data_IF_077544543265
#
_entry.id   IF_077544543265
#
_cell.length_a   1.000
_cell.length_b   1.000
_cell.length_c   1.000
_cell.angle_alpha   90.00
_cell.angle_beta   90.00
_cell.angle_gamma   90.00
#
_symmetry.space_group_name_H-M   'P 1'
#
loop_
_entity.id
_entity.type
_entity.pdbx_description
1 polymer ?
#
# COMPACT_ATOMS: atom_id res chain seq x y z
N UNK A 1 -24.17 -8.61 -9.92
CA UNK A 1 -22.90 -7.95 -9.91
C UNK A 1 -22.81 -7.78 -11.55
N UNK A 2 -21.86 -6.84 -11.79
CA UNK A 2 -20.93 -6.89 -12.96
C UNK A 2 -19.51 -6.31 -12.83
N UNK A 3 -19.06 -6.55 -14.15
CA UNK A 3 -17.46 -6.57 -14.23
C UNK A 3 -16.80 -4.78 -13.84
N UNK A 4 -16.16 -4.36 -12.83
CA UNK A 4 -15.71 -3.05 -12.64
C UNK A 4 -15.00 -2.63 -13.75
N UNK A 5 -15.03 -1.53 -14.03
CA UNK A 5 -14.30 -1.13 -15.34
C UNK A 5 -13.57 0.39 -15.74
N UNK A 6 -15.12 0.74 -14.60
CA UNK A 6 -14.93 2.26 -14.59
C UNK A 6 -13.95 3.16 -12.92
N UNK A 7 -13.50 4.38 -12.64
CA UNK A 7 -12.82 4.65 -12.24
C UNK A 7 -11.36 4.41 -12.15
N UNK A 8 -10.41 4.15 -11.20
CA UNK A 8 -9.23 3.75 -11.14
C UNK A 8 -8.86 1.96 -12.17
N UNK A 9 -10.08 1.70 -11.95
CA UNK A 9 -9.96 0.89 -13.44
C UNK A 9 -9.91 0.77 -14.63
N UNK A 10 -10.42 1.73 -14.91
CA UNK A 10 -10.03 2.67 -16.43
C UNK A 10 -8.64 2.41 -16.85
N UNK A 11 -7.94 3.09 -15.95
CA UNK A 11 -6.16 3.28 -16.15
C UNK A 11 -5.24 2.03 -16.49
N UNK A 12 -5.79 1.10 -14.90
CA UNK A 12 -5.05 -0.16 -14.96
C UNK A 12 -5.92 -1.16 -14.30
N UNK A 13 -5.66 -2.27 -15.22
CA UNK A 13 -6.78 -3.33 -14.43
C UNK A 13 -6.12 -4.07 -12.99
N UNK A 14 -4.84 -3.93 -12.65
CA UNK A 14 -4.47 -4.00 -11.08
C UNK A 14 -4.22 -2.63 -10.29
N UNK A 15 -4.44 -1.79 -10.16
CA UNK A 15 -4.08 -0.85 -9.33
C UNK A 15 -3.43 -0.50 -8.35
N UNK A 16 -4.19 -1.62 -7.47
CA UNK A 16 -3.72 -2.28 -6.18
C UNK A 16 -2.77 -2.94 -6.06
N UNK A 17 -2.33 -3.61 -6.84
CA UNK A 17 -0.88 -4.35 -7.33
C UNK A 17 0.26 -3.34 -7.30
N UNK A 18 -0.08 -2.36 -8.40
CA UNK A 18 0.59 -1.43 -9.02
C UNK A 18 1.34 -0.37 -7.77
N UNK A 19 0.52 -0.19 -7.22
CA UNK A 19 0.29 0.50 -5.49
C UNK A 19 1.60 0.00 -4.74
N UNK A 20 1.09 -1.58 -4.50
CA UNK A 20 2.18 -2.27 -3.39
C UNK A 20 3.51 -2.58 -4.11
N UNK A 21 3.75 -2.87 -4.99
CA UNK A 21 4.76 -2.73 -5.78
C UNK A 21 5.81 -1.38 -5.57
N UNK A 22 5.40 -0.29 -5.74
CA UNK A 22 6.03 0.79 -5.78
C UNK A 22 5.92 1.51 -3.82
N UNK A 23 5.03 1.20 -2.52
CA UNK A 23 5.38 0.99 -1.95
C UNK A 23 6.48 0.43 -1.58
N UNK A 24 6.41 -1.15 -2.04
CA UNK A 24 7.80 -2.15 -1.73
C UNK A 24 8.87 -1.40 -2.30
N UNK A 25 9.18 -1.22 -3.53
CA UNK A 25 9.97 0.09 -3.93
C UNK A 25 10.36 1.12 -3.05
N UNK A 26 9.65 1.70 -2.59
CA UNK A 26 9.84 3.01 -1.93
C UNK A 26 10.30 2.53 -0.59
N UNK A 27 9.91 1.45 0.33
CA UNK A 27 10.93 1.11 1.36
C UNK A 27 11.87 0.84 1.53
N UNK A 28 12.07 -0.54 -0.01
CA UNK A 28 13.58 -1.04 -0.11
C UNK A 28 15.11 0.13 -0.35
N UNK A 29 14.38 1.50 -1.42
CA UNK A 29 15.13 2.59 -1.22
C UNK A 29 15.33 3.17 -0.05
N UNK A 30 14.33 3.66 0.54
CA UNK A 30 14.56 4.24 2.14
C UNK A 30 15.47 3.46 3.19
N UNK A 31 15.25 1.61 3.13
CA UNK A 31 16.42 1.16 3.39
C UNK A 31 17.63 1.19 3.28
N UNK A 32 17.99 2.09 2.48
CA UNK A 32 19.11 2.12 1.44
C UNK A 32 19.76 0.64 1.26
N UNK A 33 19.22 -0.42 0.83
CA UNK A 33 19.39 -1.78 0.97
C UNK A 33 19.22 -2.18 -0.70
N UNK A 34 20.10 -1.98 -1.81
CA UNK A 34 20.08 -2.84 -2.63
C UNK A 34 19.95 -4.34 -2.42
N UNK A 35 20.31 -5.14 -1.30
CA UNK A 35 20.14 -6.65 -1.57
C UNK A 35 18.40 -6.78 -0.87
N UNK A 36 17.70 -5.77 -0.42
CA UNK A 36 16.48 -6.25 -0.62
C UNK A 36 15.74 -5.26 -1.72
N UNK A 37 15.81 -4.58 -2.09
CA UNK A 37 15.22 -4.44 -3.79
C UNK A 37 15.47 -5.08 -4.35
N UNK A 38 17.24 -6.08 -4.81
CA UNK A 38 17.12 -7.43 -5.97
C UNK A 38 16.74 -8.38 -5.53
N UNK A 39 16.34 -8.55 -4.03
CA UNK A 39 15.31 -9.69 -3.89
C UNK A 39 13.99 -9.56 -3.34
N UNK A 40 13.86 -9.19 -2.64
CA UNK A 40 12.21 -8.78 -2.12
C UNK A 40 11.06 -8.53 -3.43
N UNK A 41 12.12 -7.19 -4.11
CA UNK A 41 11.26 -7.14 -5.28
C UNK A 41 10.69 -7.79 -6.43
N UNK A 42 11.95 -8.70 -7.09
CA UNK A 42 11.78 -9.72 -7.69
C UNK A 42 10.76 -10.96 -7.67
N UNK A 43 10.62 -11.37 -6.12
CA UNK A 43 9.97 -12.22 -5.47
C UNK A 43 8.60 -11.62 -5.27
N UNK A 44 8.06 -10.44 -5.17
CA UNK A 44 7.21 -9.99 -4.79
C UNK A 44 6.21 -9.70 -6.07
N UNK A 45 6.99 -9.11 -6.91
CA UNK A 45 6.93 -9.57 -8.84
C UNK A 45 6.02 -10.92 -9.11
N UNK A 46 7.26 -11.72 -8.80
CA UNK A 46 6.54 -12.99 -9.49
C UNK A 46 5.25 -13.17 -8.39
N UNK A 47 5.22 -13.22 -7.13
CA UNK A 47 3.87 -13.61 -6.24
C UNK A 47 2.76 -12.92 -7.32
N UNK A 48 2.66 -11.41 -6.54
CA UNK A 48 1.83 -10.18 -7.70
C UNK A 48 1.17 -11.60 -9.35
N UNK A 49 2.31 -11.40 -10.10
CA UNK A 49 2.03 -12.17 -11.36
C UNK A 49 1.11 -13.17 -11.34
N UNK A 50 1.45 -14.46 -10.37
CA UNK A 50 0.80 -15.50 -10.09
C UNK A 50 -0.65 -15.33 -10.16
N UNK A 51 -0.87 -14.43 -9.08
CA UNK A 51 -2.18 -13.93 -8.13
C UNK A 51 -2.97 -13.24 -9.40
N UNK A 52 -2.42 -12.55 -10.20
CA UNK A 52 -2.88 -11.38 -10.97
C UNK A 52 -3.70 -12.59 -12.31
N UNK A 53 -2.47 -13.49 -12.59
CA UNK A 53 -3.49 -14.74 -13.40
C UNK A 53 -4.12 -15.47 -13.41
N UNK A 54 -4.10 -15.87 -12.06
CA UNK A 54 -5.19 -16.55 -11.11
C UNK A 54 -6.51 -15.68 -10.95
N UNK A 55 -6.30 -14.43 -10.91
CA UNK A 55 -7.54 -13.63 -10.50
C UNK A 55 -8.31 -13.21 -11.80
N UNK A 56 -7.64 -13.02 -13.34
CA UNK A 56 -8.03 -13.05 -14.51
C UNK A 56 -8.54 -13.70 -14.93
N UNK A 57 -7.99 -15.20 -15.12
CA UNK A 57 -8.79 -16.14 -15.28
C UNK A 57 -10.16 -16.42 -14.81
N UNK A 58 -9.88 -16.36 -13.23
CA UNK A 58 -11.21 -16.22 -12.55
C UNK A 58 -12.42 -14.74 -13.56
N UNK A 59 -11.78 -13.88 -13.74
CA UNK A 59 -12.61 -13.14 -14.69
C UNK A 59 -13.28 -13.32 -15.91
N UNK A 60 -12.27 -14.13 -16.45
CA UNK A 60 -12.82 -14.60 -17.61
C UNK A 60 -13.64 -15.06 -17.48
N UNK A 61 -13.30 -16.46 -16.53
CA UNK A 61 -14.92 -17.41 -16.70
C UNK A 61 -15.78 -16.94 -16.14
N UNK A 62 -15.56 -15.97 -15.20
CA UNK A 62 -17.28 -15.17 -15.00
C UNK A 62 -18.17 -13.82 -15.98
N UNK A 63 -17.09 -13.40 -16.91
CA UNK A 63 -17.69 -12.40 -17.54
C UNK A 63 -17.40 -12.38 -19.21
N UNK A 64 -16.56 -13.58 -19.27
CA UNK A 64 -16.74 -13.89 -20.63
C UNK A 64 -15.97 -12.98 -21.48
N UNK A 65 -16.26 -12.75 -22.95
CA UNK A 65 -16.30 -11.77 -23.69
C UNK A 65 -15.99 -10.59 -23.56
N UNK A 66 -17.41 -10.08 -21.92
CA UNK A 66 -16.85 -8.66 -21.97
C UNK A 66 -15.74 -8.34 -20.77
N UNK A 67 -14.77 -9.28 -20.32
CA UNK A 67 -13.47 -9.76 -20.00
C UNK A 67 -12.42 -9.16 -20.87
N UNK A 68 -12.80 -10.07 -21.80
CA UNK A 68 -11.67 -9.86 -23.16
C UNK A 68 -11.63 -8.84 -23.66
N UNK A 69 -12.99 -7.73 -23.91
CA UNK A 69 -13.23 -6.55 -24.26
C UNK A 69 -12.27 -5.31 -23.54
N UNK A 70 -12.25 -5.52 -22.37
CA UNK A 70 -11.45 -4.93 -21.37
C UNK A 70 -10.31 -5.07 -21.16
N UNK A 71 -9.58 -5.97 -21.33
CA UNK A 71 -8.34 -6.38 -21.71
C UNK A 71 -7.41 -6.10 -22.81
N UNK A 72 -8.45 -5.65 -23.87
CA UNK A 72 -8.10 -5.01 -24.96
C UNK A 72 -7.44 -3.46 -24.94
N UNK A 73 -8.46 -2.98 -23.89
CA UNK A 73 -8.32 -1.37 -23.77
C UNK A 73 -7.51 -1.01 -22.55
N UNK A 74 -7.23 -2.11 -21.79
CA UNK A 74 -6.35 -1.42 -20.64
C UNK A 74 -5.31 -2.39 -20.14
N UNK A 75 -4.53 -1.57 -19.79
CA UNK A 75 -2.93 -2.08 -19.49
C UNK A 75 -3.25 -3.27 -17.87
N UNK A 76 -2.38 -4.25 -18.12
CA UNK A 76 -2.54 -4.96 -16.93
C UNK A 76 -1.51 -4.36 -15.90
N UNK A 77 -0.77 -3.71 -15.83
CA UNK A 77 0.15 -3.26 -14.74
C UNK A 77 0.40 -1.86 -14.69
N UNK A 78 0.55 -0.84 -16.34
CA UNK A 78 1.06 0.01 -16.15
C UNK A 78 0.02 1.18 -16.44
N UNK A 79 -0.58 2.28 -15.90
CA UNK A 79 -0.97 3.33 -15.51
C UNK A 79 -1.55 3.84 -16.87
N UNK A 80 -2.17 4.41 -17.09
CA UNK A 80 -2.82 5.43 -18.30
C UNK A 80 -2.41 6.37 -17.23
N UNK A 81 -1.97 7.56 -17.70
CA UNK A 81 -1.91 8.91 -16.91
C UNK A 81 -3.15 9.65 -17.45
N UNK A 82 -3.69 9.50 -19.00
CA UNK A 82 -4.85 9.84 -19.66
C UNK A 82 -5.70 10.05 -19.07
N UNK A 83 -6.28 11.07 -18.76
CA UNK A 83 -7.65 11.51 -17.66
C UNK A 83 -7.51 11.30 -16.70
N UNK A 84 -6.29 10.77 -15.87
CA UNK A 84 -6.29 10.38 -14.49
C UNK A 84 -6.71 11.24 -13.43
N UNK A 85 -6.37 12.72 -13.59
CA UNK A 85 -7.06 13.83 -12.49
C UNK A 85 -8.90 13.89 -12.79
N UNK A 86 -9.40 13.70 -13.85
CA UNK A 86 -10.83 13.89 -14.05
C UNK A 86 -11.05 12.40 -13.20
N UNK A 87 -10.95 11.23 -13.32
CA UNK A 87 -10.79 10.06 -13.06
C UNK A 87 -11.04 10.63 -11.31
N UNK A 88 -10.11 10.93 -10.53
CA UNK A 88 -9.69 10.79 -9.43
C UNK A 88 -10.37 12.19 -9.02
N UNK A 89 -10.70 12.83 -9.79
CA UNK A 89 -11.62 14.71 -9.46
C UNK A 89 -13.15 13.56 -8.88
N UNK A 90 -13.36 12.81 -10.25
CA UNK A 90 -15.07 12.24 -9.94
C UNK A 90 -15.15 11.19 -8.96
N UNK A 91 -14.30 10.63 -8.07
CA UNK A 91 -14.21 9.89 -6.78
C UNK A 91 -14.41 10.74 -6.03
N UNK A 92 -15.14 9.98 -4.69
CA UNK A 92 -15.42 10.25 -3.43
C UNK A 92 -14.61 9.45 -2.57
N UNK A 93 -13.49 9.71 -1.65
CA UNK A 93 -12.77 8.58 -0.90
C UNK A 93 -13.59 8.73 0.07
N UNK A 94 -13.76 7.30 0.72
CA UNK A 94 -14.48 6.18 2.01
C UNK A 94 -13.68 6.78 2.82
N UNK A 95 -13.05 7.34 3.47
CA UNK A 95 -12.43 8.04 4.67
C UNK A 95 -12.96 6.68 5.75
N UNK A 96 -14.00 6.22 5.87
CA UNK A 96 -14.36 5.68 7.30
C UNK A 96 -13.98 4.24 7.29
N UNK A 97 -14.45 3.66 5.45
CA UNK A 97 -14.09 2.33 5.51
C UNK A 97 -12.60 1.71 4.88
N UNK A 98 -12.32 2.75 4.74
CA UNK A 98 -10.55 2.82 4.47
C UNK A 98 -10.03 2.53 5.90
N UNK A 99 -10.12 3.24 6.78
CA UNK A 99 -9.83 3.21 8.10
C UNK A 99 -10.07 1.49 8.75
N UNK A 100 -11.31 1.39 8.69
CA UNK A 100 -11.87 -0.25 9.26
C UNK A 100 -11.36 -1.35 8.07
N UNK A 101 -10.78 -0.81 7.40
CA UNK A 101 -10.38 -2.09 6.28
C UNK A 101 -9.04 -2.07 6.08
N UNK A 102 -8.09 -1.31 6.37
CA UNK A 102 -7.04 -1.23 5.85
C UNK A 102 -5.98 -0.90 7.30
N UNK A 103 -6.15 -0.57 8.45
CA UNK A 103 -5.96 0.07 9.60
C UNK A 103 -4.57 -1.00 9.98
N UNK A 104 -4.59 -2.32 9.99
CA UNK A 104 -3.82 -3.25 9.98
C UNK A 104 -2.61 -3.46 9.20
N UNK A 105 -2.73 -3.03 7.87
CA UNK A 105 -1.55 -2.84 6.95
C UNK A 105 -0.63 -1.56 6.79
N UNK A 106 -1.77 -0.87 7.36
CA UNK A 106 -1.39 0.69 7.53
C UNK A 106 -0.36 1.29 8.95
N UNK A 107 -1.05 0.60 9.83
CA UNK A 107 -0.11 0.67 11.01
C UNK A 107 1.59 -0.56 10.87
N UNK A 108 1.32 -1.77 10.36
CA UNK A 108 2.32 -2.63 9.72
C UNK A 108 3.44 -1.20 8.76
N UNK A 109 2.82 -0.90 7.59
CA UNK A 109 3.89 -0.15 7.08
C UNK A 109 4.20 1.53 7.52
N UNK A 110 3.36 1.87 8.40
CA UNK A 110 3.88 2.98 9.17
C UNK A 110 4.95 2.62 10.31
N UNK A 111 4.52 1.64 11.07
CA UNK A 111 5.87 0.99 12.15
C UNK A 111 7.09 0.41 11.46
N UNK A 112 6.85 -0.14 10.20
CA UNK A 112 8.23 -0.98 9.46
C UNK A 112 9.07 0.83 9.43
N UNK A 113 8.20 2.04 8.82
CA UNK A 113 9.31 2.90 8.35
C UNK A 113 9.32 3.89 8.94
N UNK A 114 8.98 4.15 10.41
CA UNK A 114 9.52 4.80 11.42
C UNK A 114 10.44 4.33 11.96
N UNK A 115 10.54 2.75 12.29
CA UNK A 115 11.66 1.80 12.38
C UNK A 115 12.95 2.10 11.12
N UNK A 116 12.36 2.18 10.31
CA UNK A 116 13.79 2.33 9.42
C UNK A 116 14.19 3.49 9.73
N UNK A 117 13.50 4.75 9.52
CA UNK A 117 13.66 6.21 9.86
C UNK A 117 14.43 6.22 11.20
N UNK A 118 14.25 5.81 12.77
CA UNK A 118 13.78 6.31 13.57
C UNK A 118 14.38 5.43 15.05
N UNK A 119 14.81 4.19 14.58
CA UNK A 119 15.45 2.89 15.28
C UNK A 119 16.62 3.43 15.65
N UNK A 120 16.94 3.22 16.95
CA UNK A 120 17.93 3.43 17.07
C UNK A 120 19.37 1.95 17.37
N UNK A 121 19.23 1.94 16.10
CA UNK A 121 20.25 0.37 15.80
C UNK A 121 21.74 1.07 15.29
N UNK A 122 22.27 0.97 15.70
CA UNK A 122 24.10 1.24 15.01
C UNK A 122 24.33 1.11 13.65
N UNK A 123 23.40 0.27 12.98
CA UNK A 123 23.53 0.00 11.63
C UNK A 123 22.30 -0.04 10.37
N UNK A 124 21.27 0.94 10.91
CA UNK A 124 20.05 1.77 10.14
C UNK A 124 20.38 2.85 10.20
N UNK A 125 21.22 3.27 8.98
CA UNK A 125 22.00 5.03 9.24
C UNK A 125 21.00 5.61 8.73
N UNK A 126 20.79 7.60 9.52
CA UNK A 126 20.49 8.63 9.09
C UNK A 126 20.59 9.38 10.32
N UNK A 127 22.05 9.29 10.73
CA UNK A 127 22.84 10.11 12.13
C UNK A 127 23.04 11.61 11.68
N UNK A 128 22.84 12.02 10.37
CA UNK A 128 22.73 13.29 10.06
C UNK A 128 21.52 14.07 10.16
N UNK A 129 20.31 13.12 10.04
CA UNK A 129 19.51 13.88 10.11
C UNK A 129 18.92 13.97 11.44
N UNK A 130 19.46 13.80 12.23
CA UNK A 130 19.32 13.56 13.85
C UNK A 130 20.26 13.95 14.55
N UNK A 131 21.44 14.77 13.92
CA UNK A 131 22.75 14.94 14.87
C UNK A 131 22.78 16.53 15.75
N UNK A 132 21.77 17.06 15.60
CA UNK A 132 21.33 17.81 16.50
C UNK A 132 20.74 17.84 17.63
N UNK A 133 20.58 16.87 18.03
CA UNK A 133 19.00 16.36 19.19
C UNK A 133 19.79 15.20 20.11
N UNK A 134 20.65 16.17 21.21
CA UNK A 134 21.25 15.38 22.20
C UNK A 134 20.32 13.84 22.96
N UNK A 135 19.29 13.89 23.00
CA UNK A 135 18.51 13.49 23.04
C UNK A 135 17.42 12.58 22.54
N UNK A 136 17.80 12.48 21.29
CA UNK A 136 16.52 12.65 20.68
C UNK A 136 15.83 11.67 19.81
N UNK A 137 16.76 10.17 19.32
CA UNK A 137 16.29 9.28 18.32
C UNK A 137 15.45 8.67 18.57
N UNK A 138 15.78 7.68 20.20
CA UNK A 138 15.28 7.04 20.91
C UNK A 138 13.86 7.63 21.76
N UNK A 139 13.90 8.96 22.05
CA UNK A 139 12.61 9.15 22.06
C UNK A 139 11.54 9.97 21.48
N UNK A 140 11.69 9.98 20.16
CA UNK A 140 10.82 10.23 18.59
C UNK A 140 10.55 8.89 18.56
N UNK A 141 11.46 8.33 18.08
CA UNK A 141 11.30 6.44 17.79
C UNK A 141 10.41 6.25 19.10
N UNK A 142 10.26 6.04 20.52
CA UNK A 142 9.53 5.86 21.50
C UNK A 142 8.11 6.42 21.67
N UNK A 143 8.07 7.50 20.96
CA UNK A 143 6.73 8.42 21.28
C UNK A 143 5.77 7.97 19.86
N UNK A 144 6.47 7.97 18.09
CA UNK A 144 6.25 7.66 17.30
C UNK A 144 5.56 5.97 17.03
N UNK A 145 6.44 4.92 17.72
CA UNK A 145 5.73 3.85 18.05
C UNK A 145 4.34 3.93 19.16
N UNK A 146 4.07 4.77 20.20
CA UNK A 146 3.43 4.46 21.10
C UNK A 146 1.88 5.09 20.48
N UNK A 147 2.47 6.44 19.76
CA UNK A 147 1.05 7.07 19.05
C UNK A 147 0.41 6.03 17.84
N UNK A 148 1.45 5.11 17.05
CA UNK A 148 0.77 4.19 16.11
C UNK A 148 0.34 3.55 16.83
N UNK A 149 0.65 2.53 18.29
CA UNK A 149 0.23 1.01 18.03
C UNK A 149 -0.93 2.68 19.69
N UNK A 150 -1.20 3.02 20.17
CA UNK A 150 -2.70 3.90 20.63
C UNK A 150 -3.45 4.15 19.50
N UNK A 151 -3.29 4.78 18.42
CA UNK A 151 -4.17 4.43 17.32
C UNK A 151 -4.34 3.61 16.42
N UNK A 152 -4.11 2.54 16.63
CA UNK A 152 -4.28 1.03 16.50
C UNK A 152 -5.10 0.53 16.80
N UNK A 153 -4.70 0.39 18.42
CA UNK A 153 -5.53 -0.32 19.53
C UNK A 153 -6.95 0.49 19.48
N UNK A 154 -6.68 1.86 19.57
CA UNK A 154 -8.19 2.91 19.18
C UNK A 154 -8.85 2.18 18.38
N UNK A 155 -8.60 2.26 17.23
CA UNK A 155 -9.69 1.75 15.83
C UNK A 155 -10.12 0.17 16.08
N UNK A 156 -9.12 -0.60 16.73
CA UNK A 156 -9.74 -1.87 16.74
C UNK A 156 -10.35 -2.67 17.90
N UNK A 157 -10.64 -1.00 19.05
CA UNK A 157 -11.55 -0.94 19.96
C UNK A 157 -12.60 -0.53 19.54
N UNK A 158 -12.52 0.00 18.62
CA UNK A 158 -13.96 1.15 18.10
C UNK A 158 -14.60 0.19 17.27
N UNK A 159 -13.94 -0.70 16.47
CA UNK A 159 -14.31 -1.84 15.48
C UNK A 159 -14.69 -2.98 16.52
N UNK A 160 -14.74 -3.08 17.31
CA UNK A 160 -14.75 -4.29 18.15
C UNK A 160 -15.88 -4.21 18.96
N UNK A 161 -15.88 -2.51 19.46
CA UNK A 161 -17.47 -2.13 20.04
C UNK A 161 -18.64 -2.27 19.31
N UNK A 162 -18.22 -2.24 17.74
CA UNK A 162 -19.68 -2.25 17.26
C UNK A 162 -20.12 -0.25 16.78
N UNK A 163 -19.44 0.40 17.37
CA UNK A 163 -19.48 2.01 17.46
C UNK A 163 -18.81 2.46 15.40
N UNK A 164 -17.91 1.83 15.23
CA UNK A 164 -17.48 1.70 14.17
C UNK A 164 -17.22 0.78 13.02
N UNK A 165 -18.82 0.53 12.55
CA UNK A 165 -18.59 -0.53 11.65
C UNK A 165 -18.57 0.13 10.20
N UNK A 166 -18.29 -0.36 9.12
CA UNK A 166 -18.48 -0.05 7.63
C UNK A 166 -19.70 0.08 6.91
#
# INVERSE_FOLDING_TARGET
>A
EGLVTEGIFRHCRNPLYVGNILMLLGVGILANSVFYVAIMVPIFLFIYQAIVLAEENFLRNKFGAGFDSYCKDVNRWWPSLYGLSDTLSSMAFNWKRWIIKEHTTQFIWLLGIVTLLAAPFPTLRYPELLAGCAFAPYSIYAVSVAVLCVLYLLIRLLKKTGRFTA
#
